data_IF_215131846203
#
_entry.id   IF_215131846203
#
_cell.length_a   1.000
_cell.length_b   1.000
_cell.length_c   1.000
_cell.angle_alpha   90.00
_cell.angle_beta   90.00
_cell.angle_gamma   90.00
#
_symmetry.space_group_name_H-M   'P 1'
#
loop_
_entity.id
_entity.type
_entity.pdbx_description
1 polymer ?
#
# COMPACT_ATOMS: atom_id res chain seq x y z
N UNK A 1 5.98 10.95 11.06
CA UNK A 1 4.78 10.25 10.78
C UNK A 1 4.97 9.31 9.63
N UNK A 2 4.06 7.98 10.00
CA UNK A 2 4.22 7.20 8.62
C UNK A 2 2.68 8.42 8.08
N UNK A 3 2.79 9.10 7.25
CA UNK A 3 2.20 9.93 6.39
C UNK A 3 1.83 8.59 5.20
N UNK A 4 0.60 7.86 5.40
CA UNK A 4 0.60 6.47 4.56
C UNK A 4 -0.48 6.98 3.50
N UNK A 5 -0.01 6.90 2.33
CA UNK A 5 -1.20 7.05 0.75
C UNK A 5 -1.26 6.03 0.42
N UNK A 6 -2.75 5.32 0.52
CA UNK A 6 -3.28 4.24 0.22
C UNK A 6 -3.35 4.04 -1.56
N UNK A 7 -3.66 2.94 -2.03
CA UNK A 7 -3.41 2.56 -3.41
C UNK A 7 -4.99 3.31 -3.81
N UNK A 8 -5.78 3.75 -3.09
CA UNK A 8 -6.93 4.25 -3.34
C UNK A 8 -6.57 5.84 -4.09
N UNK A 9 -5.59 6.63 -2.90
CA UNK A 9 -5.42 7.72 -3.13
C UNK A 9 -5.13 8.43 -4.85
N UNK A 10 -4.17 7.25 -4.42
CA UNK A 10 -3.66 7.44 -6.17
C UNK A 10 -5.02 6.78 -7.54
N UNK A 11 -5.24 5.72 -6.94
CA UNK A 11 -7.32 5.67 -8.07
C UNK A 11 -7.35 6.92 -7.98
N UNK A 12 -8.05 7.67 -6.84
CA UNK A 12 -8.74 9.13 -6.42
C UNK A 12 -8.24 10.20 -7.39
N UNK A 13 -7.06 10.55 -7.48
CA UNK A 13 -5.92 11.20 -8.25
C UNK A 13 -6.15 10.67 -9.67
N UNK A 14 -5.95 9.49 -10.30
CA UNK A 14 -6.99 9.57 -11.74
C UNK A 14 -7.76 9.43 -11.82
N UNK A 15 -8.85 9.20 -11.16
CA UNK A 15 -10.65 9.50 -11.51
C UNK A 15 -10.67 10.92 -11.76
N UNK A 16 -9.80 12.32 -11.12
CA UNK A 16 -10.59 13.48 -10.74
C UNK A 16 -9.24 14.12 -11.83
N UNK A 17 -8.30 13.53 -12.10
CA UNK A 17 -7.73 14.35 -13.57
C UNK A 17 -8.65 13.53 -14.63
N UNK A 18 -9.25 12.41 -14.47
CA UNK A 18 -10.12 12.26 -15.67
C UNK A 18 -11.83 12.83 -16.15
N UNK A 19 -11.66 14.46 -14.72
CA UNK A 19 -12.52 15.34 -14.57
C UNK A 19 -13.90 13.98 -13.71
N UNK A 20 -13.60 13.47 -13.36
CA UNK A 20 -14.53 12.42 -12.37
C UNK A 20 -15.02 13.30 -10.83
N UNK A 21 -15.83 13.71 -10.80
CA UNK A 21 -15.85 14.51 -9.22
C UNK A 21 -16.46 13.51 -8.41
N UNK A 22 -14.87 12.85 -7.70
CA UNK A 22 -14.97 11.63 -6.57
C UNK A 22 -14.41 12.45 -5.10
N UNK A 23 -14.50 11.52 -4.53
CA UNK A 23 -14.20 12.16 -3.01
C UNK A 23 -13.63 10.62 -1.83
N UNK A 24 -12.46 10.30 -1.25
CA UNK A 24 -12.53 9.92 -0.08
C UNK A 24 -13.26 10.25 1.49
N UNK A 25 -13.80 8.90 1.67
CA UNK A 25 -14.27 9.30 3.01
C UNK A 25 -13.44 8.06 3.73
N UNK A 26 -13.25 8.57 4.92
CA UNK A 26 -11.80 7.72 5.87
C UNK A 26 -13.44 7.33 7.09
N UNK A 27 -13.41 5.96 7.41
CA UNK A 27 -14.36 5.76 8.53
C UNK A 27 -13.36 6.50 9.91
N UNK A 28 -14.41 6.50 11.17
CA UNK A 28 -14.21 7.20 12.05
C UNK A 28 -13.43 6.20 12.97
N UNK A 29 -13.46 5.01 13.06
CA UNK A 29 -12.74 3.73 13.47
C UNK A 29 -11.48 3.71 13.31
N UNK A 30 -11.00 4.25 11.89
CA UNK A 30 -10.08 4.16 11.26
C UNK A 30 -9.76 3.53 9.66
N UNK A 31 -8.53 3.38 9.11
CA UNK A 31 -8.25 2.62 7.82
C UNK A 31 -7.19 1.94 7.44
N UNK A 32 -7.14 0.69 6.96
CA UNK A 32 -6.31 -0.46 7.28
C UNK A 32 -5.28 -0.07 5.77
N UNK A 33 -3.91 -0.05 6.18
CA UNK A 33 -2.63 0.18 5.19
C UNK A 33 -2.98 -1.59 4.80
N UNK A 34 -2.71 -1.33 3.90
CA UNK A 34 -2.28 -2.85 3.06
C UNK A 34 -0.35 -2.26 2.41
N UNK A 35 0.47 -3.48 3.22
CA UNK A 35 1.73 -3.09 2.31
C UNK A 35 1.53 -4.47 1.33
N UNK A 36 2.62 -4.01 0.53
CA UNK A 36 2.89 -5.23 -0.65
C UNK A 36 4.27 -5.32 -0.16
N UNK A 37 4.60 -6.50 -0.01
CA UNK A 37 5.76 -7.42 0.44
C UNK A 37 6.54 -8.34 -0.67
N UNK A 38 7.86 -8.21 -0.91
CA UNK A 38 8.60 -9.32 -1.27
C UNK A 38 9.64 -9.97 -0.75
N UNK A 39 9.47 -11.52 -0.71
CA UNK A 39 10.32 -12.62 0.06
C UNK A 39 11.25 -13.63 -0.90
N UNK A 40 12.11 -13.96 -0.38
CA UNK A 40 12.93 -15.11 -1.43
C UNK A 40 12.20 -15.95 -0.90
N UNK A 41 12.03 -17.29 -1.54
CA UNK A 41 11.06 -18.78 -1.08
C UNK A 41 12.50 -19.61 -0.22
N UNK A 42 12.08 -19.96 0.46
CA UNK A 42 13.21 -20.50 1.52
C UNK A 42 13.70 -21.79 0.59
N UNK A 43 13.13 -22.32 -0.50
CA UNK A 43 14.03 -23.53 -1.76
C UNK A 43 14.29 -23.05 -2.67
N UNK A 44 14.92 -21.34 -2.58
CA UNK A 44 15.14 -21.10 -3.93
C UNK A 44 16.24 -21.38 -4.22
N UNK A 45 16.15 -22.12 -5.74
CA UNK A 45 16.95 -22.52 -6.64
C UNK A 45 18.39 -21.53 -6.55
N UNK A 46 18.43 -20.35 -6.53
CA UNK A 46 19.23 -19.24 -6.82
C UNK A 46 19.18 -18.00 -5.85
N UNK A 47 19.62 -19.00 -4.13
CA UNK A 47 19.48 -17.54 -3.03
C UNK A 47 19.85 -16.35 -3.52
N UNK A 48 21.68 -16.57 -4.33
CA UNK A 48 22.36 -15.20 -4.33
C UNK A 48 21.62 -14.13 -5.36
N UNK A 49 20.96 -14.55 -5.99
CA UNK A 49 20.33 -13.75 -7.16
C UNK A 49 19.38 -13.10 -6.76
N UNK A 50 18.43 -14.15 -6.32
CA UNK A 50 17.05 -13.62 -5.40
C UNK A 50 17.72 -12.52 -3.98
N UNK A 51 18.52 -12.83 -3.36
CA UNK A 51 19.49 -11.31 -2.46
C UNK A 51 19.56 -10.24 -3.28
N UNK A 52 20.17 -10.65 -4.50
CA UNK A 52 20.71 -9.61 -4.93
C UNK A 52 18.94 -8.31 -5.86
N UNK A 53 18.58 -9.04 -5.98
CA UNK A 53 17.17 -8.68 -6.30
C UNK A 53 16.50 -7.80 -5.38
N UNK A 54 16.12 -8.61 -4.20
CA UNK A 54 15.66 -8.09 -3.38
C UNK A 54 16.74 -6.37 -2.79
N UNK A 55 17.60 -6.09 -2.84
CA UNK A 55 18.92 -5.38 -2.47
C UNK A 55 18.76 -4.37 -3.96
N UNK A 56 18.28 -4.89 -5.04
CA UNK A 56 17.77 -3.53 -6.05
C UNK A 56 16.97 -3.43 -6.06
N UNK A 57 15.55 -3.84 -5.56
CA UNK A 57 14.42 -3.58 -5.36
C UNK A 57 14.16 -2.56 -4.64
N UNK A 58 15.02 -2.27 -3.18
CA UNK A 58 14.93 -1.60 -2.15
C UNK A 58 16.44 -0.44 -2.43
N UNK A 59 16.96 -0.58 -3.30
CA UNK A 59 17.70 0.70 -3.78
C UNK A 59 17.29 1.76 -3.96
N UNK A 60 17.95 3.47 -3.44
CA UNK A 60 17.12 4.25 -3.71
C UNK A 60 16.40 4.90 -4.94
N UNK A 61 17.64 4.57 -5.76
CA UNK A 61 17.12 4.57 -7.01
C UNK A 61 15.71 3.94 -7.76
N UNK A 62 15.60 2.99 -7.20
CA UNK A 62 14.37 1.67 -7.45
C UNK A 62 13.42 2.49 -6.70
N UNK A 63 13.68 2.55 -5.87
CA UNK A 63 12.46 3.01 -4.82
C UNK A 63 12.29 4.34 -4.68
N UNK A 64 12.76 5.50 -5.84
CA UNK A 64 12.08 6.92 -6.54
C UNK A 64 11.70 6.28 -7.91
N UNK A 65 12.15 5.65 -8.62
CA UNK A 65 11.45 4.87 -9.94
C UNK A 65 10.17 4.64 -9.55
N UNK A 66 9.95 3.73 -8.55
CA UNK A 66 8.46 3.35 -7.96
C UNK A 66 7.28 4.14 -7.76
N UNK A 67 7.81 5.32 -6.99
CA UNK A 67 7.52 6.70 -6.21
C UNK A 67 6.82 7.80 -7.51
N UNK A 68 7.91 8.11 -8.39
CA UNK A 68 7.61 8.34 -9.37
C UNK A 68 6.57 7.84 -10.40
N UNK A 69 6.89 6.30 -10.76
CA UNK A 69 6.04 5.95 -11.66
C UNK A 69 4.34 5.42 -11.66
N UNK A 70 4.34 4.83 -9.73
CA UNK A 70 3.23 4.36 -9.63
C UNK A 70 2.37 5.39 -8.71
N UNK A 71 3.17 6.39 -7.81
CA UNK A 71 2.74 7.13 -6.96
C UNK A 71 2.85 6.48 -5.84
N UNK A 72 3.08 5.11 -5.75
CA UNK A 72 3.44 4.89 -4.42
C UNK A 72 4.03 5.45 -3.40
N UNK A 73 3.76 5.40 -2.30
CA UNK A 73 4.87 5.05 -1.43
C UNK A 73 5.84 4.39 -0.99
N UNK A 74 7.47 4.06 -0.91
CA UNK A 74 8.27 2.83 -0.89
C UNK A 74 8.87 3.16 0.64
N UNK A 75 9.60 1.98 1.26
CA UNK A 75 10.20 1.96 2.54
C UNK A 75 11.31 2.92 2.57
N UNK A 76 11.77 3.65 1.35
CA UNK A 76 13.22 4.05 1.24
C UNK A 76 12.87 5.60 2.48
N UNK A 77 13.84 6.01 3.35
CA UNK A 77 13.77 6.85 3.98
C UNK A 77 14.27 8.41 3.69
N UNK A 78 14.26 8.97 2.20
CA UNK A 78 14.25 9.75 1.81
C UNK A 78 13.35 9.77 0.19
N UNK A 79 12.50 9.22 0.15
CA UNK A 79 11.84 9.34 -1.19
C UNK A 79 10.66 10.51 -1.34
N UNK A 80 10.68 11.08 -1.74
CA UNK A 80 9.78 12.25 -1.56
C UNK A 80 8.29 11.98 -2.68
N UNK A 81 6.79 12.11 -2.40
CA UNK A 81 6.01 12.00 -3.07
C UNK A 81 6.42 13.48 -4.45
N UNK A 82 6.13 12.39 -6.23
CA UNK A 82 6.09 13.67 -6.84
C UNK A 82 5.54 14.94 -6.62
N UNK A 83 5.80 16.09 -7.43
CA UNK A 83 5.20 17.31 -6.90
C UNK A 83 3.83 17.64 -7.20
N UNK A 84 3.33 17.09 -8.21
CA UNK A 84 1.71 16.51 -8.70
C UNK A 84 1.53 16.45 -7.82
N UNK A 85 1.25 15.43 -7.20
CA UNK A 85 0.43 14.58 -5.90
C UNK A 85 0.15 15.80 -4.83
N UNK A 86 1.38 16.50 -4.67
CA UNK A 86 0.94 18.05 -3.38
C UNK A 86 -0.44 18.45 -3.56
N UNK A 87 -1.34 18.61 -4.75
CA UNK A 87 -2.37 19.29 -5.11
C UNK A 87 -3.19 18.41 -4.60
N UNK A 88 -3.61 16.88 -4.36
CA UNK A 88 -4.17 16.10 -4.06
C UNK A 88 -4.12 15.89 -2.39
N UNK A 89 -4.41 16.90 -1.70
CA UNK A 89 -4.95 16.81 0.16
C UNK A 89 -4.56 15.30 0.56
N UNK A 90 -3.60 14.65 1.07
CA UNK A 90 -3.76 13.37 1.64
C UNK A 90 -4.78 13.71 2.97
N UNK A 91 -6.15 13.16 3.15
CA UNK A 91 -7.18 13.23 3.81
C UNK A 91 -6.54 12.46 4.63
N UNK A 92 -6.31 13.33 6.35
CA UNK A 92 -5.88 12.15 7.17
C UNK A 92 -5.16 10.87 7.50
N UNK A 93 -3.96 11.53 6.92
CA UNK A 93 -2.78 10.47 7.57
C UNK A 93 -3.17 9.77 8.88
N UNK A 94 -3.15 10.51 9.79
CA UNK A 94 -3.38 10.07 11.14
C UNK A 94 -5.02 8.90 12.03
N UNK A 95 -5.55 9.01 10.24
CA UNK A 95 -6.83 8.04 10.59
C UNK A 95 -6.66 6.78 10.48
N UNK A 96 -5.19 6.48 9.85
CA UNK A 96 -4.49 5.27 9.03
C UNK A 96 -3.80 4.13 10.44
N UNK A 97 -5.23 4.44 11.20
CA UNK A 97 -4.69 4.07 12.49
C UNK A 97 -5.37 1.88 12.57
N UNK A 98 -5.61 1.31 11.97
CA UNK A 98 -6.41 0.49 12.27
C UNK A 98 -5.37 -0.52 11.36
N UNK A 99 -4.65 -1.09 12.48
CA UNK A 99 -3.55 -2.55 12.24
C UNK A 99 -4.39 -3.70 12.83
N UNK A 100 -4.75 -4.80 11.95
CA UNK A 100 -4.76 -5.95 12.34
C UNK A 100 -3.40 -7.12 12.34
N UNK A 101 -3.42 -7.71 13.39
CA UNK A 101 -2.41 -8.46 13.36
C UNK A 101 -2.12 -9.41 12.48
N UNK A 102 -1.02 -9.64 11.67
CA UNK A 102 -0.84 -10.75 10.49
C UNK A 102 -1.38 -12.18 10.65
N UNK A 103 -0.98 -12.25 12.28
CA UNK A 103 -1.72 -14.00 12.65
C UNK A 103 -2.88 -14.33 12.52
N UNK A 104 -3.74 -12.99 12.97
CA UNK A 104 -5.41 -13.09 13.59
C UNK A 104 -5.70 -12.81 12.16
N UNK A 105 -5.08 -12.44 10.82
CA UNK A 105 -5.46 -12.42 9.47
C UNK A 105 -5.34 -13.25 9.06
N UNK A 106 -4.32 -14.10 9.64
CA UNK A 106 -3.88 -15.70 8.96
C UNK A 106 -4.78 -16.78 9.40
N UNK A 107 -5.02 -16.70 10.73
CA UNK A 107 -6.45 -17.71 11.52
C UNK A 107 -7.34 -17.64 10.81
N UNK A 108 -8.00 -16.00 10.97
CA UNK A 108 -9.24 -16.06 10.67
C UNK A 108 -10.04 -15.55 9.42
N UNK A 109 -8.79 -15.46 8.29
CA UNK A 109 -9.38 -15.75 6.63
C UNK A 109 -10.37 -16.36 6.21
N UNK A 110 -10.34 -17.78 6.35
CA UNK A 110 -10.78 -18.86 6.35
C UNK A 110 -12.69 -18.36 6.58
N UNK A 111 -12.65 -18.29 8.31
CA UNK A 111 -13.67 -18.34 9.13
C UNK A 111 -14.27 -16.94 8.39
N UNK A 112 -13.58 -15.54 8.22
CA UNK A 112 -14.58 -14.30 7.55
C UNK A 112 -14.92 -14.44 6.18
N UNK A 113 -14.18 -15.51 5.41
CA UNK A 113 -14.56 -15.52 3.78
C UNK A 113 -15.86 -16.12 3.57
N UNK A 114 -15.91 -17.57 4.81
CA UNK A 114 -17.40 -17.85 4.86
C UNK A 114 -18.70 -17.08 5.23
N UNK A 115 -18.15 -16.49 6.89
CA UNK A 115 -19.23 -15.49 7.12
C UNK A 115 -19.37 -14.62 6.06
N UNK A 116 -18.92 -13.78 5.23
CA UNK A 116 -19.05 -13.25 3.97
C UNK A 116 -20.19 -13.84 2.97
N UNK A 117 -19.78 -15.00 2.37
CA UNK A 117 -20.59 -16.29 2.23
C UNK A 117 -21.94 -16.26 1.60
N UNK A 118 -21.91 -16.80 3.58
CA UNK A 118 -23.00 -17.24 3.99
C UNK A 118 -24.39 -16.22 4.46
N UNK A 119 -23.96 -14.73 4.64
CA UNK A 119 -24.57 -13.67 4.62
C UNK A 119 -24.80 -12.63 4.18
N UNK A 120 -23.99 -12.55 2.93
CA UNK A 120 -24.01 -11.20 2.03
C UNK A 120 -24.24 -11.91 0.77
N UNK A 121 -23.83 -12.89 -0.09
CA UNK A 121 -24.41 -13.37 -1.15
C UNK A 121 -25.34 -14.75 -0.96
#
# INVERSE_FOLDING_TARGET
EIDAMWNFDIFLYRLREKGLSVEAIYPEEGTVISCNCVGILANCQHPNAAKAWIDFVLSENTQKMITEQTYYRTPGKNIKLPQEMSKYIIPNADKINFNIPDELIAEKTNEWKRLFEDNIF
#
